data_IF_212693476906
#
_entry.id   IF_212693476906
#
_cell.length_a   1.000
_cell.length_b   1.000
_cell.length_c   1.000
_cell.angle_alpha   90.00
_cell.angle_beta   90.00
_cell.angle_gamma   90.00
#
_symmetry.space_group_name_H-M   'P 1'
#
loop_
_entity.id
_entity.type
_entity.pdbx_description
1 polymer ?
#
# COMPACT_ATOMS: atom_id res chain seq x y z
N UNK A 1 -77.35 -7.75 20.04
CA UNK A 1 -76.23 -6.85 18.71
C UNK A 1 -75.25 -6.26 18.89
N UNK A 2 -74.19 -6.37 18.57
CA UNK A 2 -72.75 -5.09 18.76
C UNK A 2 -73.56 -3.90 18.28
N UNK A 3 -72.56 -2.80 18.87
CA UNK A 3 -70.95 -2.98 19.00
C UNK A 3 -70.45 -2.56 19.79
N UNK A 4 -69.02 -2.46 20.39
CA UNK A 4 -68.69 -1.75 21.73
C UNK A 4 -67.24 -1.25 20.96
N UNK A 5 -66.60 0.20 21.45
CA UNK A 5 -65.54 0.55 21.54
C UNK A 5 -64.52 0.99 20.37
N UNK A 6 -64.32 2.35 19.60
CA UNK A 6 -63.35 2.67 19.42
C UNK A 6 -61.94 1.92 19.66
N UNK A 7 -61.16 2.03 18.36
CA UNK A 7 -59.44 2.06 18.65
C UNK A 7 -59.08 3.31 19.25
N UNK A 8 -57.99 3.26 20.11
CA UNK A 8 -56.85 4.01 20.39
C UNK A 8 -55.93 3.95 19.98
N UNK A 9 -54.95 3.34 18.72
CA UNK A 9 -53.65 3.36 18.77
C UNK A 9 -53.26 4.49 18.60
N UNK A 10 -52.46 4.26 19.95
CA UNK A 10 -51.52 5.12 20.63
C UNK A 10 -50.03 4.97 20.23
N UNK A 11 -49.44 5.80 19.00
CA UNK A 11 -48.71 5.29 18.14
C UNK A 11 -47.67 6.25 18.86
N UNK A 12 -46.57 5.28 19.82
CA UNK A 12 -45.39 6.31 20.47
C UNK A 12 -44.71 6.49 19.56
N UNK A 13 -44.11 7.60 19.18
CA UNK A 13 -43.01 8.19 18.31
C UNK A 13 -41.87 8.32 19.49
N UNK A 14 -41.28 7.30 19.44
CA UNK A 14 -39.72 7.01 20.02
C UNK A 14 -38.86 8.28 18.91
N UNK A 15 -38.88 9.04 19.66
CA UNK A 15 -38.03 10.38 19.41
C UNK A 15 -36.41 9.70 20.36
N UNK A 16 -35.80 9.01 18.82
CA UNK A 16 -34.01 8.65 19.13
C UNK A 16 -33.47 9.63 18.61
N UNK A 17 -32.93 10.42 19.62
CA UNK A 17 -32.08 11.48 19.34
C UNK A 17 -30.96 11.14 19.57
N UNK A 18 -30.72 10.58 17.88
CA UNK A 18 -29.14 10.23 17.57
C UNK A 18 -28.17 11.55 17.67
N UNK A 19 -27.75 11.95 18.65
CA UNK A 19 -26.71 13.15 18.57
C UNK A 19 -26.13 12.42 17.42
N UNK A 20 -26.62 12.95 16.32
CA UNK A 20 -25.34 12.79 15.17
C UNK A 20 -23.88 13.54 15.01
N UNK A 21 -22.92 13.21 15.49
CA UNK A 21 -21.80 13.68 16.03
C UNK A 21 -20.53 13.13 14.84
N UNK A 22 -20.50 14.40 14.54
CA UNK A 22 -19.41 14.88 13.60
C UNK A 22 -17.64 14.04 13.77
N UNK A 23 -16.83 13.60 12.77
CA UNK A 23 -16.30 12.73 13.53
C UNK A 23 -15.56 13.87 14.70
N UNK A 24 -14.99 13.27 15.91
CA UNK A 24 -14.12 14.24 16.68
C UNK A 24 -12.60 14.23 16.26
N UNK A 25 -11.96 14.98 15.82
CA UNK A 25 -10.88 15.01 15.31
C UNK A 25 -9.75 15.22 16.26
N UNK A 26 -8.59 14.71 16.33
CA UNK A 26 -7.45 14.95 16.81
C UNK A 26 -6.95 16.78 16.71
N UNK A 27 -6.97 17.65 17.27
CA UNK A 27 -6.58 18.97 17.32
C UNK A 27 -5.01 18.96 16.81
N UNK A 28 -4.51 18.39 17.53
CA UNK A 28 -3.07 18.34 17.41
C UNK A 28 -2.71 17.85 16.14
N UNK A 29 -2.73 16.77 15.25
CA UNK A 29 -2.98 16.53 13.83
C UNK A 29 -3.49 17.52 12.98
N UNK A 30 -4.51 18.02 13.37
CA UNK A 30 -5.33 19.02 12.19
C UNK A 30 -4.45 20.20 12.30
N UNK A 31 -3.78 20.58 13.45
CA UNK A 31 -3.01 21.74 13.54
C UNK A 31 -2.34 22.01 12.37
N UNK A 32 -1.46 20.75 12.22
CA UNK A 32 -0.19 20.83 11.19
C UNK A 32 -0.81 20.80 9.55
N UNK A 33 -2.12 20.43 9.37
CA UNK A 33 -2.46 20.72 8.49
C UNK A 33 -2.89 22.05 7.66
N UNK A 34 -3.19 22.03 6.15
CA UNK A 34 -3.26 23.50 5.49
C UNK A 34 -4.94 23.49 5.78
N UNK A 35 -5.25 24.97 5.98
CA UNK A 35 -6.67 25.10 6.10
C UNK A 35 -7.53 24.20 4.87
N UNK A 36 -7.14 24.64 3.20
CA UNK A 36 -7.50 23.63 2.16
C UNK A 36 -6.65 23.49 1.49
N UNK A 37 -7.18 21.89 1.02
CA UNK A 37 -5.69 21.39 0.29
C UNK A 37 -6.70 20.90 -1.19
N UNK A 38 -6.08 20.86 -2.20
CA UNK A 38 -6.92 20.14 -3.66
C UNK A 38 -6.16 19.99 -4.27
N UNK A 39 -5.83 18.32 -5.07
CA UNK A 39 -5.17 17.90 -5.79
C UNK A 39 -6.14 18.10 -7.15
N UNK A 40 -6.43 19.05 -7.62
CA UNK A 40 -7.71 19.23 -8.72
C UNK A 40 -7.14 18.92 -10.60
N UNK A 41 -5.98 18.33 -10.75
CA UNK A 41 -4.96 17.89 -11.54
C UNK A 41 -5.53 16.15 -11.16
N UNK A 42 -6.03 15.49 -10.28
CA UNK A 42 -6.09 14.06 -10.53
C UNK A 42 -7.19 14.02 -11.67
N UNK A 43 -7.03 12.76 -12.25
CA UNK A 43 -7.60 12.12 -13.40
C UNK A 43 -8.70 12.46 -13.14
N UNK A 44 -9.93 12.44 -13.87
CA UNK A 44 -11.60 11.91 -14.13
C UNK A 44 -11.98 10.97 -14.87
N UNK A 45 -12.20 9.73 -14.10
CA UNK A 45 -12.88 8.64 -15.44
C UNK A 45 -14.19 8.84 -14.56
N UNK A 46 -15.38 8.98 -15.42
CA UNK A 46 -16.81 8.83 -15.03
C UNK A 46 -16.95 7.47 -14.52
N UNK A 47 -17.74 7.42 -13.21
CA UNK A 47 -17.93 5.93 -12.67
C UNK A 47 -19.43 5.45 -13.16
N UNK A 48 -19.55 4.61 -14.18
CA UNK A 48 -20.51 4.03 -14.52
C UNK A 48 -21.27 2.59 -13.88
N UNK A 49 -22.16 2.25 -14.18
CA UNK A 49 -23.06 1.20 -13.11
C UNK A 49 -21.62 0.34 -13.21
N UNK A 50 -21.51 -0.56 -11.88
CA UNK A 50 -20.23 -1.66 -11.74
C UNK A 50 -19.16 -1.28 -12.00
N UNK A 51 -18.63 -0.24 -12.36
CA UNK A 51 -17.13 0.20 -12.92
C UNK A 51 -16.70 1.10 -11.77
N UNK A 52 -17.07 1.50 -10.66
CA UNK A 52 -16.69 2.71 -9.70
C UNK A 52 -15.20 1.98 -9.32
N UNK A 53 -14.88 1.03 -8.53
CA UNK A 53 -13.46 -0.40 -8.45
C UNK A 53 -12.53 0.32 -9.41
N UNK A 54 -12.68 0.05 -10.95
CA UNK A 54 -11.20 0.09 -12.07
C UNK A 54 -11.48 1.88 -12.21
N UNK A 55 -12.33 2.56 -12.07
CA UNK A 55 -12.46 3.90 -12.56
C UNK A 55 -11.82 4.41 -11.36
N UNK A 56 -11.97 4.46 -10.25
CA UNK A 56 -11.16 4.62 -9.03
C UNK A 56 -9.94 4.38 -9.36
N UNK A 57 -9.41 3.42 -9.16
CA UNK A 57 -8.20 2.60 -9.10
C UNK A 57 -7.12 3.42 -10.31
N UNK A 58 -7.79 3.84 -11.63
CA UNK A 58 -7.18 4.50 -13.07
C UNK A 58 -7.09 5.54 -12.69
N UNK A 59 -7.91 6.68 -11.91
CA UNK A 59 -7.50 7.72 -11.54
C UNK A 59 -6.58 7.97 -10.24
N UNK A 60 -5.88 7.29 -9.66
CA UNK A 60 -5.17 7.43 -8.38
C UNK A 60 -3.41 6.74 -9.22
N UNK A 61 -3.76 6.15 -10.06
CA UNK A 61 -2.56 5.76 -10.51
C UNK A 61 -2.11 6.26 -11.38
N UNK A 62 -2.88 7.26 -12.45
CA UNK A 62 -2.51 7.71 -13.47
C UNK A 62 -2.16 9.51 -12.92
N UNK A 63 -3.08 9.84 -11.55
CA UNK A 63 -2.27 10.86 -10.66
C UNK A 63 -0.80 10.69 -10.15
N UNK A 64 -0.54 9.59 -10.21
CA UNK A 64 0.89 9.01 -9.40
C UNK A 64 1.78 8.55 -10.84
N UNK A 65 1.61 9.25 -11.79
CA UNK A 65 2.41 9.08 -13.34
C UNK A 65 2.72 7.47 -13.47
N UNK A 66 1.37 6.92 -13.10
CA UNK A 66 1.29 5.43 -13.61
C UNK A 66 0.25 5.31 -14.53
N UNK A 67 0.77 5.13 -15.68
CA UNK A 67 -0.61 5.12 -16.72
C UNK A 67 -1.28 3.95 -16.64
N UNK A 68 -2.89 4.13 -16.71
CA UNK A 68 -3.43 3.23 -16.38
C UNK A 68 -5.34 3.80 -16.96
N UNK A 69 -5.96 2.64 -17.75
CA UNK A 69 -7.45 2.71 -18.04
C UNK A 69 -7.96 2.12 -17.27
N UNK A 70 -9.60 2.59 -17.22
CA UNK A 70 -10.17 1.78 -16.21
C UNK A 70 -10.64 0.13 -17.30
N UNK A 71 -10.81 -0.04 -17.81
CA UNK A 71 -11.07 -0.87 -19.01
C UNK A 71 -9.59 -1.86 -19.05
N UNK A 72 -8.38 -1.70 -18.91
CA UNK A 72 -7.45 -2.80 -18.48
C UNK A 72 -7.25 -3.31 -17.09
N UNK A 73 -8.17 -2.55 -16.07
CA UNK A 73 -7.68 -2.60 -14.47
C UNK A 73 -9.26 -3.46 -14.17
N UNK A 74 -10.61 -3.78 -14.98
CA UNK A 74 -11.46 -4.58 -14.85
C UNK A 74 -11.26 -5.45 -14.80
N UNK A 75 -10.68 -6.64 -15.84
CA UNK A 75 -10.61 -7.77 -15.21
C UNK A 75 -10.08 -8.25 -13.99
N UNK A 76 -9.41 -6.90 -13.73
CA UNK A 76 -8.15 -7.78 -12.33
C UNK A 76 -8.76 -7.17 -10.99
N UNK A 77 -9.70 -6.44 -11.04
CA UNK A 77 -10.59 -5.94 -9.93
C UNK A 77 -12.01 -6.31 -9.61
N UNK A 78 -12.83 -6.73 -11.12
CA UNK A 78 -14.32 -6.66 -11.05
C UNK A 78 -14.32 -8.41 -11.23
N UNK A 79 -15.13 -8.66 -10.39
CA UNK A 79 -15.49 -10.30 -10.39
C UNK A 79 -17.53 -9.98 -10.50
N UNK A 80 -17.89 -10.80 -12.01
CA UNK A 80 -19.28 -11.05 -12.16
C UNK A 80 -19.78 -10.94 -11.22
N UNK A 81 -19.83 -12.16 -10.54
CA UNK A 81 -20.31 -13.19 -9.71
C UNK A 81 -20.51 -12.21 -8.52
N UNK A 82 -19.80 -11.23 -8.33
CA UNK A 82 -20.35 -10.35 -6.85
C UNK A 82 -20.88 -9.14 -7.35
N UNK A 83 -20.90 -8.69 -8.23
CA UNK A 83 -21.70 -7.58 -8.95
C UNK A 83 -20.74 -6.25 -8.42
N UNK A 84 -19.18 -6.34 -8.35
CA UNK A 84 -18.97 -5.19 -7.61
C UNK A 84 -16.90 -5.47 -7.62
N UNK A 85 -16.21 -4.54 -6.96
CA UNK A 85 -14.93 -4.77 -6.63
C UNK A 85 -14.81 -5.16 -4.94
N UNK A 86 -13.93 -6.30 -4.64
CA UNK A 86 -13.78 -5.80 -3.61
C UNK A 86 -12.60 -5.50 -2.72
N UNK A 87 -12.71 -5.07 -1.48
CA UNK A 87 -11.32 -4.18 -1.03
C UNK A 87 -10.31 -4.99 -1.26
N UNK A 88 -9.85 -6.47 -0.85
CA UNK A 88 -8.64 -7.04 -1.34
C UNK A 88 -8.16 -7.02 -2.95
N UNK A 89 -9.34 -7.19 -3.80
CA UNK A 89 -9.06 -6.95 -4.96
C UNK A 89 -8.23 -5.51 -5.72
N UNK A 90 -8.90 -4.27 -5.23
CA UNK A 90 -8.42 -2.99 -5.10
C UNK A 90 -6.95 -2.80 -4.87
N UNK A 91 -6.60 -3.24 -3.65
CA UNK A 91 -5.46 -3.60 -3.16
C UNK A 91 -4.15 -4.57 -4.17
N UNK A 92 -4.70 -5.68 -4.56
CA UNK A 92 -4.52 -6.66 -5.73
C UNK A 92 -4.16 -5.83 -7.34
N UNK A 93 -5.03 -5.25 -7.51
CA UNK A 93 -4.96 -4.65 -8.98
C UNK A 93 -4.20 -3.55 -8.65
N UNK A 94 -3.71 -2.70 -7.83
CA UNK A 94 -3.35 -1.57 -7.81
C UNK A 94 -1.44 -2.54 -7.47
N UNK A 95 -1.06 -3.31 -6.84
CA UNK A 95 0.29 -4.06 -6.88
C UNK A 95 0.21 -4.87 -8.21
N UNK A 96 -0.67 -5.36 -8.86
CA UNK A 96 -0.50 -6.07 -10.93
C UNK A 96 -0.15 -5.06 -11.48
N UNK A 97 -0.92 -3.90 -11.33
CA UNK A 97 -0.39 -2.89 -11.95
C UNK A 97 1.05 -2.25 -11.84
N UNK A 98 1.92 -2.59 -9.75
CA UNK A 98 2.99 -2.30 -10.01
C UNK A 98 3.31 -1.25 -8.81
N UNK A 99 2.07 -0.82 -8.63
CA UNK A 99 2.36 0.26 -7.50
C UNK A 99 2.38 -0.34 -5.64
N UNK A 100 2.65 0.46 -5.21
CA UNK A 100 3.15 0.61 -3.54
C UNK A 100 1.63 1.02 -3.10
N UNK A 101 0.94 -0.34 -3.09
CA UNK A 101 -0.49 -0.12 -2.69
C UNK A 101 -1.02 -0.84 -0.93
N UNK A 102 -1.69 0.81 0.02
CA UNK A 102 -1.29 0.10 1.37
C UNK A 102 -2.78 0.79 1.69
N UNK A 103 -3.53 0.06 2.66
CA UNK A 103 -4.22 0.64 3.66
C UNK A 103 -3.91 2.07 4.40
N UNK A 104 -4.67 2.99 4.35
CA UNK A 104 -4.58 4.14 5.38
C UNK A 104 -5.23 3.49 6.61
N UNK A 105 -4.68 4.19 8.18
CA UNK A 105 -5.14 4.39 9.08
C UNK A 105 -7.08 4.53 8.95
N UNK A 106 -7.99 4.06 9.44
CA UNK A 106 -9.24 4.38 9.83
C UNK A 106 -10.08 5.89 9.96
N UNK A 107 -9.21 6.70 9.35
CA UNK A 107 -9.51 8.15 10.29
C UNK A 107 -9.82 9.21 9.17
N UNK A 108 -10.38 9.82 9.53
CA UNK A 108 -10.41 11.58 8.51
C UNK A 108 -9.39 12.43 8.32
N UNK A 109 -8.47 12.12 9.23
CA UNK A 109 -7.41 12.74 9.66
C UNK A 109 -5.95 11.84 9.02
N UNK A 110 -6.22 11.13 8.66
CA UNK A 110 -5.49 10.27 7.75
C UNK A 110 -5.64 10.47 6.34
N UNK A 111 -6.63 10.97 5.92
CA UNK A 111 -7.25 11.24 4.31
C UNK A 111 -6.87 12.14 4.17
N UNK A 112 -6.89 13.50 4.92
CA UNK A 112 -6.59 14.61 5.07
C UNK A 112 -4.82 14.80 4.88
N UNK A 113 -4.60 13.75 5.82
CA UNK A 113 -2.70 14.03 6.28
C UNK A 113 -2.27 13.77 4.51
N UNK A 114 -2.78 12.57 3.69
CA UNK A 114 -2.26 11.99 2.54
C UNK A 114 -2.80 13.02 1.66
N UNK A 115 -3.53 13.32 1.36
CA UNK A 115 -4.43 14.86 0.51
C UNK A 115 -3.63 15.77 0.34
N UNK A 116 -3.10 16.25 1.81
CA UNK A 116 -2.35 17.27 1.67
C UNK A 116 -1.25 17.29 1.33
N UNK A 117 -0.42 16.06 1.74
CA UNK A 117 0.65 15.57 0.89
C UNK A 117 0.84 15.12 -0.52
N UNK A 118 -0.25 15.44 -1.15
CA UNK A 118 -0.23 14.87 -2.57
C UNK A 118 -0.57 13.60 -2.92
N UNK A 119 -1.57 12.95 -2.15
CA UNK A 119 -1.90 11.66 -2.30
C UNK A 119 -3.26 11.15 -2.69
N UNK A 120 -4.04 11.29 -3.51
CA UNK A 120 -5.24 11.06 -3.68
C UNK A 120 -6.05 9.99 -3.15
N UNK A 121 -7.15 9.67 -2.16
CA UNK A 121 -6.95 8.33 -1.25
C UNK A 121 -8.06 8.10 -1.81
N UNK A 122 -8.26 6.30 -2.07
CA UNK A 122 -9.82 5.75 -2.79
C UNK A 122 -10.22 5.49 -1.20
N UNK A 123 -11.64 5.47 -0.84
CA UNK A 123 -12.44 5.25 0.17
C UNK A 123 -13.42 4.69 -0.80
N UNK A 124 -13.95 3.34 0.34
CA UNK A 124 -15.47 3.34 0.27
C UNK A 124 -16.31 3.33 1.41
N UNK A 125 -17.27 3.65 0.34
CA UNK A 125 -18.79 4.12 0.87
C UNK A 125 -19.78 2.99 0.90
N UNK A 126 -20.79 3.30 1.71
CA UNK A 126 -21.74 2.70 1.19
C UNK A 126 -22.99 3.91 1.28
N UNK A 127 -23.60 4.04 0.10
CA UNK A 127 -24.39 4.85 0.10
C UNK A 127 -25.79 5.33 0.42
N UNK A 128 -26.04 3.53 0.79
CA UNK A 128 -27.52 3.18 1.04
C UNK A 128 -27.86 3.13 2.28
N UNK A 129 -28.96 2.75 3.28
CA UNK A 129 -28.91 2.08 4.14
C UNK A 129 -28.87 0.65 4.41
N UNK A 130 -28.43 0.16 5.41
CA UNK A 130 -27.60 -0.98 5.89
C UNK A 130 -28.81 -2.24 5.02
N UNK A 131 -30.42 -2.16 5.20
CA UNK A 131 -30.87 -3.20 4.36
C UNK A 131 -31.09 -2.99 3.40
N UNK A 132 -30.23 -2.33 2.32
CA UNK A 132 -30.44 -2.57 0.87
C UNK A 132 -28.82 -1.52 0.52
N UNK A 133 -27.84 -2.67 0.55
CA UNK A 133 -26.86 -1.77 0.36
C UNK A 133 -26.16 -1.23 -1.09
N UNK A 134 -25.66 0.01 -0.85
CA UNK A 134 -25.30 0.55 -2.14
C UNK A 134 -23.57 1.06 -2.35
N UNK A 135 -22.95 -0.03 -1.92
CA UNK A 135 -21.55 0.16 -1.64
C UNK A 135 -20.70 1.33 -3.36
N UNK A 136 -19.78 1.48 -3.01
CA UNK A 136 -19.47 2.53 -3.92
C UNK A 136 -17.98 2.96 -3.49
N UNK A 137 -17.13 3.16 -4.65
CA UNK A 137 -15.52 3.66 -4.84
C UNK A 137 -15.69 5.15 -4.78
N UNK A 138 -14.97 5.67 -4.41
CA UNK A 138 -14.49 7.53 -4.04
C UNK A 138 -13.02 7.71 -4.30
N UNK A 139 -12.77 8.81 -4.80
CA UNK A 139 -11.23 9.32 -4.74
C UNK A 139 -11.28 10.40 -3.89
N UNK A 140 -11.36 10.49 -2.78
CA UNK A 140 -10.64 11.87 -1.87
C UNK A 140 -9.42 12.82 -2.70
N UNK A 141 -9.91 14.05 -2.62
CA UNK A 141 -8.87 14.36 -3.71
C UNK A 141 -8.07 15.78 -3.45
N UNK A 142 -9.62 16.00 -2.14
CA UNK A 142 -9.26 18.01 -1.21
C UNK A 142 -10.27 17.52 -0.23
N UNK A 143 -9.82 18.95 0.33
CA UNK A 143 -10.68 18.91 1.75
C UNK A 143 -10.76 20.47 1.56
N UNK A 144 -11.49 20.95 2.34
CA UNK A 144 -11.77 22.26 3.39
C UNK A 144 -12.11 22.10 5.21
N UNK A 145 -11.33 22.76 5.46
CA UNK A 145 -11.47 22.60 6.89
C UNK A 145 -12.34 23.56 7.80
N UNK A 146 -12.37 24.95 6.64
CA UNK A 146 -13.15 25.74 7.38
C UNK A 146 -14.68 25.72 7.71
N UNK A 147 -14.94 25.32 5.94
CA UNK A 147 -16.14 24.93 5.06
C UNK A 147 -16.43 23.11 6.05
N UNK A 148 -15.83 22.58 6.42
CA UNK A 148 -16.14 21.08 7.16
C UNK A 148 -16.03 20.03 5.99
N UNK A 149 -15.87 20.51 4.41
CA UNK A 149 -16.39 19.66 3.46
C UNK A 149 -15.31 18.48 2.88
N UNK A 150 -15.20 17.67 2.29
CA UNK A 150 -14.39 16.78 1.36
C UNK A 150 -14.53 17.31 0.05
N UNK A 151 -13.63 16.95 -0.96
CA UNK A 151 -13.58 17.32 -2.45
C UNK A 151 -13.45 15.56 -2.93
N UNK A 152 -14.49 15.10 -4.05
CA UNK A 152 -14.56 13.77 -4.50
C UNK A 152 -14.49 13.85 -6.07
N UNK A 153 -13.93 12.58 -6.57
CA UNK A 153 -13.49 12.17 -7.94
C UNK A 153 -14.87 10.44 -7.50
N UNK A 154 -16.38 11.21 -8.31
CA UNK A 154 -17.00 10.20 -7.35
C UNK A 154 -18.55 10.41 -8.61
N UNK A 155 -18.82 9.28 -9.18
CA UNK A 155 -20.26 8.68 -9.97
C UNK A 155 -20.01 9.60 -11.07
N UNK A 156 -20.85 10.34 -11.87
CA UNK A 156 -20.91 11.51 -12.60
C UNK A 156 -20.23 12.45 -12.43
N UNK A 157 -19.79 12.83 -11.49
CA UNK A 157 -19.45 14.02 -10.87
C UNK A 157 -18.08 14.05 -10.46
N UNK A 158 -17.14 14.84 -11.13
CA UNK A 158 -16.01 15.17 -11.45
C UNK A 158 -15.17 16.24 -10.22
N UNK A 159 -16.28 16.70 -10.02
CA UNK A 159 -15.90 17.16 -8.08
C UNK A 159 -17.33 17.58 -7.58
N UNK A 160 -17.31 16.47 -6.98
CA UNK A 160 -17.97 16.34 -5.98
C UNK A 160 -17.75 16.22 -4.37
N UNK A 161 -18.70 17.80 -3.93
CA UNK A 161 -18.59 18.40 -2.49
C UNK A 161 -19.83 17.61 -1.71
N UNK A 162 -18.98 16.84 -0.33
CA UNK A 162 -19.56 16.49 0.86
C UNK A 162 -19.20 16.96 2.29
N UNK A 163 -19.67 17.07 2.77
CA UNK A 163 -19.99 17.33 4.47
C UNK A 163 -19.33 16.48 5.26
N UNK A 164 -18.47 16.65 6.13
CA UNK A 164 -17.30 15.91 6.82
C UNK A 164 -18.78 14.83 7.42
N UNK A 165 -19.78 14.94 8.06
CA UNK A 165 -21.00 14.27 8.98
C UNK A 165 -21.45 13.07 7.81
N UNK A 166 -21.46 14.03 6.97
CA UNK A 166 -22.02 13.01 5.78
C UNK A 166 -21.25 11.93 5.03
N UNK A 167 -19.62 12.52 4.46
CA UNK A 167 -18.92 11.47 4.12
C UNK A 167 -18.71 10.30 5.30
N UNK A 168 -18.47 10.25 6.42
CA UNK A 168 -18.15 9.52 7.66
C UNK A 168 -18.87 8.74 7.82
N UNK A 169 -20.41 9.07 7.88
CA UNK A 169 -21.43 7.93 8.23
C UNK A 169 -21.61 7.06 7.25
N UNK A 170 -21.72 7.39 5.93
CA UNK A 170 -21.53 6.27 4.82
C UNK A 170 -20.21 5.79 4.48
N UNK A 171 -19.10 6.08 4.90
CA UNK A 171 -17.75 5.50 4.95
C UNK A 171 -17.63 4.91 6.24
N UNK A 172 -18.25 4.78 7.98
CA UNK A 172 -18.12 3.69 8.51
C UNK A 172 -18.44 2.29 8.43
N UNK A 173 -19.55 2.36 7.20
CA UNK A 173 -20.58 1.40 6.94
C UNK A 173 -19.28 0.45 6.30
N UNK A 174 -17.95 0.72 5.60
CA UNK A 174 -17.45 -0.18 5.04
C UNK A 174 -16.12 -0.56 6.11
N UNK A 175 -16.34 0.11 7.85
CA UNK A 175 -14.98 0.21 8.65
C UNK A 175 -14.26 1.13 8.21
N UNK A 176 -14.67 2.62 7.75
CA UNK A 176 -13.89 3.18 7.17
C UNK A 176 -12.48 2.95 6.42
N UNK A 177 -13.01 2.03 5.20
CA UNK A 177 -11.97 1.13 4.56
C UNK A 177 -11.37 2.53 3.63
N UNK A 178 -10.22 2.76 3.53
CA UNK A 178 -9.53 3.73 2.46
C UNK A 178 -7.82 2.96 2.06
N UNK A 179 -7.67 3.48 1.10
CA UNK A 179 -6.35 2.92 0.16
C UNK A 179 -5.63 4.00 -0.29
N UNK A 180 -4.14 4.07 -0.51
CA UNK A 180 -3.33 4.72 -0.95
C UNK A 180 -2.66 3.91 -2.46
N UNK A 181 -1.74 4.37 -3.30
CA UNK A 181 -1.10 3.56 -3.78
C UNK A 181 -0.31 4.61 -4.36
N UNK A 182 0.99 4.56 -4.68
CA UNK A 182 2.37 5.03 -5.25
C UNK A 182 3.26 4.45 -5.96
N UNK A 183 3.65 5.35 -6.71
CA UNK A 183 5.06 4.77 -7.26
C UNK A 183 6.11 3.42 -6.39
N UNK A 184 6.91 2.97 -6.91
CA UNK A 184 7.62 2.23 -5.84
C UNK A 184 8.59 2.81 -5.34
N UNK A 185 9.12 3.81 -6.24
CA UNK A 185 10.13 4.71 -5.19
C UNK A 185 10.03 5.74 -4.57
N UNK A 186 8.91 6.50 -4.27
CA UNK A 186 7.58 7.12 -3.79
C UNK A 186 7.65 6.68 -2.62
N UNK A 187 7.89 7.23 -1.37
CA UNK A 187 7.45 7.17 0.31
C UNK A 187 6.52 8.04 0.83
N UNK A 188 5.24 7.16 0.63
CA UNK A 188 4.35 8.39 1.05
C UNK A 188 5.08 8.95 2.64
N UNK A 189 4.37 10.15 3.21
CA UNK A 189 5.34 10.47 4.38
C UNK A 189 4.45 9.94 5.66
N UNK A 190 3.56 9.47 5.66
CA UNK A 190 2.40 8.85 6.50
C UNK A 190 2.89 7.48 6.30
N UNK A 191 3.85 6.84 5.48
CA UNK A 191 3.77 5.29 5.98
C UNK A 191 4.34 5.27 7.02
N UNK A 192 3.54 4.07 7.11
CA UNK A 192 3.51 2.76 8.55
C UNK A 192 4.38 1.96 7.79
N UNK A 193 5.98 1.30 9.02
CA UNK A 193 6.75 0.63 8.71
C UNK A 193 5.88 -0.78 8.18
N UNK A 194 4.79 -1.36 8.75
CA UNK A 194 4.55 -2.63 8.63
C UNK A 194 3.74 -2.84 7.37
N UNK A 195 2.59 -1.69 7.04
CA UNK A 195 1.96 -1.66 5.99
C UNK A 195 2.67 -1.76 4.54
N UNK A 196 3.83 -0.75 4.66
CA UNK A 196 4.72 -0.60 3.23
C UNK A 196 5.49 -2.06 3.41
N UNK A 197 6.17 -2.94 4.14
CA UNK A 197 6.69 -3.58 4.17
C UNK A 197 5.87 -4.91 3.75
N UNK A 198 4.61 -5.06 3.70
CA UNK A 198 4.09 -5.98 3.09
C UNK A 198 2.98 -5.42 1.52
N UNK A 199 3.37 -4.20 1.39
CA UNK A 199 3.13 -3.77 0.09
C UNK A 199 4.26 -4.08 -0.73
N UNK A 200 5.74 -4.12 -0.39
CA UNK A 200 6.96 -4.16 -1.24
C UNK A 200 6.83 -5.96 -1.32
N UNK A 201 6.92 -6.68 -0.02
CA UNK A 201 6.78 -7.91 -0.28
C UNK A 201 5.66 -8.65 -1.41
N UNK A 202 4.65 -7.91 -1.32
CA UNK A 202 3.03 -8.13 -2.35
C UNK A 202 3.51 -8.29 -3.19
N UNK A 203 4.63 -6.89 -4.15
CA UNK A 203 4.92 -6.86 -5.30
C UNK A 203 5.97 -7.83 -5.56
N UNK A 204 7.22 -8.01 -4.70
CA UNK A 204 7.98 -9.63 -4.64
C UNK A 204 7.47 -10.43 -4.88
N UNK A 205 6.42 -11.10 -4.21
CA UNK A 205 5.45 -12.81 -4.49
C UNK A 205 4.84 -12.22 -6.30
N UNK A 206 3.85 -11.24 -6.62
CA UNK A 206 4.09 -11.13 -7.83
C UNK A 206 4.81 -11.09 -8.99
N UNK A 207 6.20 -11.20 -8.51
CA UNK A 207 6.89 -11.08 -10.00
C UNK A 207 7.61 -9.77 -10.16
N UNK A 208 6.86 -8.78 -9.91
CA UNK A 208 7.11 -7.32 -9.77
C UNK A 208 8.29 -6.70 -9.56
N UNK A 209 9.36 -7.88 -9.78
CA UNK A 209 11.00 -7.19 -9.41
C UNK A 209 11.71 -6.13 -9.39
N UNK A 210 11.61 -5.17 -10.50
CA UNK A 210 11.84 -3.85 -10.62
C UNK A 210 11.29 -2.93 -9.63
N UNK A 211 10.12 -3.32 -9.31
CA UNK A 211 9.26 -2.57 -8.75
C UNK A 211 9.57 -2.49 -7.31
N UNK A 212 9.41 -3.98 -7.04
CA UNK A 212 10.06 -4.50 -5.51
C UNK A 212 11.13 -3.54 -4.99
N UNK A 213 11.97 -4.14 -6.45
CA UNK A 213 13.26 -3.19 -5.85
C UNK A 213 13.80 -1.84 -5.78
N UNK A 214 13.05 -0.97 -6.23
CA UNK A 214 12.55 0.21 -6.21
C UNK A 214 11.87 1.00 -5.09
N UNK A 215 11.23 0.12 -4.22
CA UNK A 215 10.31 0.44 -3.15
C UNK A 215 11.02 -0.43 -2.00
N UNK A 216 11.74 -1.77 -2.06
CA UNK A 216 12.60 -1.93 -1.13
C UNK A 216 13.73 -1.16 -0.46
N UNK A 217 14.11 0.11 -1.59
CA UNK A 217 15.42 0.88 -1.27
C UNK A 217 14.47 2.00 -0.85
N UNK A 218 13.60 2.53 -1.38
CA UNK A 218 12.64 3.45 -0.76
C UNK A 218 12.56 3.09 0.88
N UNK A 219 12.11 1.83 0.88
CA UNK A 219 11.86 1.25 2.35
C UNK A 219 13.48 1.60 3.54
N UNK A 220 14.33 0.96 2.74
CA UNK A 220 15.52 0.92 3.29
C UNK A 220 16.05 2.71 4.03
N UNK A 221 15.55 3.40 3.04
CA UNK A 221 15.78 4.89 3.05
C UNK A 221 15.01 5.55 4.50
N UNK A 222 14.31 4.86 4.78
CA UNK A 222 12.73 5.14 5.43
C UNK A 222 13.16 4.36 7.36
N UNK A 223 13.44 3.29 6.98
CA UNK A 223 13.73 2.20 8.18
C UNK A 223 14.92 1.56 8.04
N UNK A 224 16.19 2.05 8.18
CA UNK A 224 17.37 1.50 7.77
C UNK A 224 17.74 0.08 8.69
N UNK A 225 17.43 0.19 9.81
CA UNK A 225 17.37 -1.24 10.64
C UNK A 225 16.59 -1.81 10.15
N UNK A 226 15.60 -1.72 9.47
CA UNK A 226 14.66 -3.03 8.98
C UNK A 226 15.40 -4.38 8.29
N UNK A 227 16.30 -5.44 8.90
CA UNK A 227 16.29 -6.63 8.26
C UNK A 227 15.30 -7.41 7.00
N UNK A 228 14.09 -7.34 6.95
CA UNK A 228 13.21 -7.54 5.68
C UNK A 228 13.54 -6.56 4.43
N UNK A 229 13.52 -4.94 4.95
CA UNK A 229 13.70 -4.39 3.91
C UNK A 229 15.04 -4.35 3.30
N UNK A 230 16.12 -4.49 4.26
CA UNK A 230 17.52 -4.78 3.42
C UNK A 230 17.72 -6.14 2.80
N UNK A 231 17.09 -6.99 3.28
CA UNK A 231 17.62 -8.39 2.75
C UNK A 231 16.30 -8.17 1.45
N UNK A 232 15.08 -7.53 1.45
CA UNK A 232 14.73 -7.62 0.40
C UNK A 232 15.51 -6.85 -0.82
N UNK A 233 16.04 -5.65 -0.75
CA UNK A 233 16.64 -4.70 -1.15
C UNK A 233 17.71 -5.23 -2.38
N UNK A 234 18.73 -5.64 -1.24
CA UNK A 234 19.99 -6.53 -1.70
C UNK A 234 19.54 -8.00 -2.42
N UNK A 235 18.27 -8.70 -2.29
CA UNK A 235 18.28 -9.90 -3.28
C UNK A 235 17.32 -9.40 -4.57
N UNK A 236 16.43 -8.12 -4.19
CA UNK A 236 16.06 -8.09 -5.67
C UNK A 236 16.62 -7.24 -6.83
N UNK A 237 18.45 -6.27 -5.83
CA UNK A 237 18.68 -6.00 -6.77
C UNK A 237 19.89 -7.12 -7.55
N UNK A 238 20.24 -8.30 -6.79
CA UNK A 238 20.86 -9.19 -7.13
C UNK A 238 20.03 -10.18 -8.11
N UNK A 239 18.53 -9.89 -8.19
CA UNK A 239 17.91 -10.75 -8.93
C UNK A 239 17.92 -10.00 -10.60
N UNK A 240 17.91 -8.33 -10.51
CA UNK A 240 17.92 -7.75 -11.79
C UNK A 240 19.12 -7.71 -12.40
N UNK A 241 20.32 -8.12 -11.74
CA UNK A 241 21.65 -8.37 -11.93
C UNK A 241 22.71 -6.73 -11.59
N UNK A 242 22.00 -5.84 -10.80
CA UNK A 242 22.65 -4.93 -10.36
C UNK A 242 23.55 -5.74 -9.50
N UNK A 243 25.31 -5.55 -9.27
CA UNK A 243 25.30 -6.35 -8.39
C UNK A 243 26.20 -5.06 -7.72
N UNK A 244 26.35 -3.95 -7.95
CA UNK A 244 27.17 -3.10 -7.00
C UNK A 244 26.33 -2.48 -6.04
N UNK A 245 24.48 -2.43 -6.25
CA UNK A 245 23.20 -2.03 -5.96
C UNK A 245 22.98 -3.05 -4.83
N UNK A 246 23.26 -4.42 -5.32
CA UNK A 246 23.30 -5.22 -4.28
C UNK A 246 24.29 -5.59 -3.11
N UNK A 247 25.37 -5.08 -3.80
CA UNK A 247 26.84 -5.19 -2.15
C UNK A 247 27.06 -4.08 -1.51
N UNK A 248 26.04 -2.71 -1.93
CA UNK A 248 26.42 -1.73 -1.03
C UNK A 248 24.70 -1.61 -0.25
N UNK A 249 23.45 -2.65 -0.08
CA UNK A 249 22.72 -2.95 0.46
C UNK A 249 22.62 -3.63 1.32
N UNK A 250 23.55 -4.58 1.09
CA UNK A 250 24.10 -5.86 2.05
C UNK A 250 24.93 -5.49 3.24
N UNK A 251 25.98 -4.31 2.72
CA UNK A 251 26.90 -3.84 3.19
C UNK A 251 26.20 -2.57 4.20
N UNK A 252 25.29 -1.94 3.66
CA UNK A 252 24.78 -1.43 4.74
C UNK A 252 23.86 -1.54 5.93
N UNK A 253 23.23 -2.93 5.27
CA UNK A 253 22.41 -3.95 6.30
C UNK A 253 23.32 -4.84 7.08
N UNK A 254 24.70 -4.95 7.15
CA UNK A 254 26.09 -5.12 7.69
C UNK A 254 25.63 -3.88 9.28
N UNK A 255 25.74 -3.34 8.79
CA UNK A 255 25.95 -2.17 9.98
C UNK A 255 24.83 -1.92 11.08
N UNK A 256 23.41 -2.37 10.30
CA UNK A 256 23.05 -2.90 11.64
C UNK A 256 22.70 -3.65 12.06
N UNK A 257 22.80 -5.10 11.47
CA UNK A 257 22.65 -6.03 11.50
C UNK A 257 23.99 -7.28 11.65
N UNK A 258 25.03 -6.95 12.14
CA UNK A 258 26.89 -7.51 12.06
C UNK A 258 26.92 -8.81 12.25
N UNK A 259 25.99 -9.57 12.93
CA UNK A 259 25.99 -11.06 13.14
C UNK A 259 24.55 -11.92 12.45
N UNK A 260 24.32 -10.95 11.14
CA UNK A 260 23.09 -11.30 10.60
C UNK A 260 23.90 -12.86 9.35
N UNK A 261 23.88 -14.33 9.52
CA UNK A 261 24.01 -15.08 8.62
C UNK A 261 23.79 -15.02 7.59
N UNK A 262 22.45 -14.69 7.66
CA UNK A 262 21.86 -14.42 5.99
C UNK A 262 22.37 -13.54 5.10
N UNK A 263 22.59 -12.38 5.51
CA UNK A 263 23.17 -10.99 5.24
C UNK A 263 24.67 -11.29 4.71
N UNK A 264 25.02 -11.80 5.67
CA UNK A 264 26.82 -12.43 5.49
C UNK A 264 26.68 -13.85 4.23
N UNK A 265 26.16 -14.56 4.12
CA UNK A 265 25.82 -15.34 2.89
C UNK A 265 25.39 -15.00 1.85
N UNK A 266 24.36 -13.91 1.72
CA UNK A 266 23.69 -13.12 0.58
C UNK A 266 24.87 -12.18 -0.06
N UNK A 267 25.51 -11.50 0.77
CA UNK A 267 26.72 -10.50 0.36
C UNK A 267 27.84 -11.34 -0.39
N UNK A 268 28.54 -12.73 -0.01
CA UNK A 268 29.42 -13.28 -0.16
C UNK A 268 28.68 -13.99 -1.60
N UNK A 269 27.37 -14.36 -1.69
CA UNK A 269 27.13 -15.32 -3.46
C UNK A 269 27.40 -13.68 -3.93
N UNK A 270 26.17 -12.22 -3.87
CA UNK A 270 26.92 -11.56 -4.33
C UNK A 270 28.44 -11.33 -5.20
N UNK A 271 29.18 -11.08 -4.15
CA UNK A 271 30.65 -11.07 -4.38
C UNK A 271 31.00 -12.29 -5.11
N UNK A 272 30.78 -13.48 -5.02
CA UNK A 272 31.10 -14.19 -5.59
C UNK A 272 30.57 -14.47 -6.90
N UNK A 273 29.49 -13.48 -7.21
CA UNK A 273 28.53 -13.31 -8.53
C UNK A 273 29.84 -12.09 -9.32
N UNK A 274 30.35 -11.29 -8.66
CA UNK A 274 30.90 -10.03 -9.06
C UNK A 274 33.07 -10.67 -9.26
N UNK A 275 32.90 -12.17 -9.10
CA UNK A 275 33.94 -12.49 -9.08
C UNK A 275 35.71 -12.21 -8.10
N UNK A 276 35.07 -11.98 -6.93
CA UNK A 276 35.65 -11.51 -5.54
C UNK A 276 35.62 -12.51 -4.82
N UNK A 277 36.02 -13.80 -5.22
CA UNK A 277 36.04 -14.87 -4.39
C UNK A 277 36.57 -14.65 -3.37
N UNK A 278 38.12 -14.25 -3.10
CA UNK A 278 38.51 -14.27 -1.76
C UNK A 278 37.30 -13.61 -0.25
N UNK A 279 37.03 -12.29 -0.73
CA UNK A 279 35.95 -11.43 -0.27
C UNK A 279 34.74 -12.71 0.19
N UNK A 280 34.04 -13.34 -0.74
CA UNK A 280 33.21 -13.66 -1.08
C UNK A 280 33.42 -14.95 0.20
N UNK A 281 34.74 -15.71 0.31
CA UNK A 281 34.67 -16.92 0.95
C UNK A 281 35.00 -16.70 2.36
N UNK A 282 35.70 -15.35 2.83
CA UNK A 282 35.86 -14.73 4.69
C UNK A 282 34.46 -14.63 5.15
N UNK A 283 33.64 -13.76 3.69
CA UNK A 283 32.24 -13.96 4.20
C UNK A 283 31.28 -14.58 4.50
N UNK A 284 31.40 -15.93 3.33
CA UNK A 284 30.47 -17.18 3.79
C UNK A 284 31.23 -18.01 4.87
N UNK A 285 32.36 -18.23 5.35
CA UNK A 285 33.07 -18.25 6.62
C UNK A 285 32.58 -17.36 7.87
N UNK A 286 32.53 -16.74 7.87
CA UNK A 286 31.80 -16.19 8.83
C UNK A 286 30.07 -16.07 8.94
N UNK A 287 29.36 -16.35 8.11
CA UNK A 287 28.40 -16.73 7.81
C UNK A 287 28.11 -18.50 8.73
N UNK A 288 29.01 -19.03 7.90
CA UNK A 288 28.77 -20.51 8.32
C UNK A 288 29.29 -20.43 10.26
N UNK A 289 29.95 -19.25 10.95
CA UNK A 289 30.44 -19.89 12.28
C UNK A 289 28.96 -19.56 13.45
N UNK A 290 27.88 -18.40 12.36
CA UNK A 290 26.69 -18.13 13.19
C UNK A 290 25.60 -19.50 13.15
N UNK A 291 25.14 -19.76 14.18
CA UNK A 291 24.11 -20.95 14.15
C UNK A 291 23.14 -20.27 13.96
N UNK A 292 21.86 -20.93 13.49
CA UNK A 292 20.46 -20.72 12.81
C UNK A 292 20.45 -21.31 11.63
N UNK A 293 19.38 -20.57 11.41
CA UNK A 293 19.16 -21.54 10.03
C UNK A 293 18.92 -21.22 8.39
N UNK A 294 20.11 -20.56 8.54
CA UNK A 294 21.15 -19.97 7.60
C UNK A 294 22.42 -20.80 7.23
N UNK A 295 22.41 -21.96 8.51
CA UNK A 295 23.90 -22.53 8.28
C UNK A 295 24.28 -23.27 7.20
N UNK A 296 23.12 -23.92 7.11
CA UNK A 296 23.82 -24.88 6.02
C UNK A 296 23.61 -24.59 4.59
N UNK A 297 22.36 -23.54 4.23
CA UNK A 297 23.02 -22.71 3.06
C UNK A 297 24.13 -22.01 3.14
N UNK A 298 24.82 -21.18 4.04
CA UNK A 298 26.08 -20.65 4.03
C UNK A 298 27.26 -21.53 4.13
N UNK A 299 27.37 -23.01 4.27
CA UNK A 299 27.76 -24.41 4.12
C UNK A 299 28.21 -24.58 2.30
N UNK A 300 26.68 -24.49 1.80
CA UNK A 300 26.48 -24.62 0.54
C UNK A 300 27.59 -23.46 -0.03
N UNK A 301 27.02 -22.20 -0.29
CA UNK A 301 27.67 -20.90 -0.31
C UNK A 301 28.70 -21.23 -0.47
N UNK A 302 29.78 -21.31 0.83
CA UNK A 302 31.40 -21.81 0.84
C UNK A 302 32.01 -22.77 -0.07
N UNK A 303 31.24 -24.02 -0.09
CA UNK A 303 31.89 -24.76 -0.75
C UNK A 303 31.91 -24.84 -2.51
N UNK A 304 30.78 -24.10 -2.69
CA UNK A 304 30.97 -23.28 -4.05
C UNK A 304 31.74 -22.61 -4.57
N UNK A 305 32.08 -21.43 -3.78
CA UNK A 305 32.99 -20.16 -3.71
C UNK A 305 34.28 -21.08 -4.01
N UNK A 306 34.80 -21.96 -2.77
CA UNK A 306 35.95 -22.81 -2.60
C UNK A 306 36.32 -23.45 -4.26
N UNK A 307 35.78 -24.29 -4.55
CA UNK A 307 35.34 -24.99 -5.95
C UNK A 307 35.62 -24.00 -6.69
N UNK A 308 35.36 -22.89 -6.87
CA UNK A 308 35.04 -22.04 -8.09
C UNK A 308 36.34 -21.53 -7.94
N UNK A 309 37.40 -21.58 -7.00
CA UNK A 309 38.66 -20.45 -6.84
C UNK A 309 39.72 -21.77 -7.38
N UNK A 310 39.20 -22.96 -6.57
CA UNK A 310 40.24 -24.30 -7.18
C UNK A 310 40.07 -24.48 -8.75
N UNK A 311 39.00 -24.29 -9.46
CA UNK A 311 39.04 -24.17 -10.80
C UNK A 311 40.09 -23.97 -11.45
N UNK A 312 40.77 -24.53 -12.74
CA UNK A 312 41.52 -23.79 -13.74
C UNK A 312 41.14 -22.63 -14.51
N UNK A 313 41.64 -21.61 -14.61
CA UNK A 313 40.71 -21.00 -14.99
C UNK A 313 40.41 -21.34 -17.08
N UNK A 314 39.37 -21.12 -17.02
CA UNK A 314 39.43 -21.87 -18.41
C UNK A 314 39.18 -20.52 -19.67
N UNK A 315 40.88 -20.44 -19.80
CA UNK A 315 41.12 -19.44 -20.97
C UNK A 315 39.85 -19.55 -22.43
N UNK A 316 39.55 -18.01 -22.85
CA UNK A 316 39.24 -17.86 -23.75
C UNK A 316 39.17 -16.46 -24.31
#
# INVERSE_FOLDING_TARGET
MRPSGLAALVLSALLLGACVGTPALDPQRTAVLPVRAELATTPFYPQEADHCGPASLAMVLTARGMPAEPKDLAPTVFLPARKGSLPLDMLGGARRAGAVAMRTPPSLESVMEHVASGLPVIVLQNLSLPIYPMWHYAVVVGFDRAERVLYLRSGLEERQVIGWGTFDRTWARSGRWAMIATSPGDMPPQAERAPYVEAALALERLGKTPQANLAYEAGVRRWPGDLTLAVGAGNTAYAVGDLDRSERAFREALEHHPASGAILNNLANVLARAGRLEEAESLAERAVSIPGSHHDAALGTLQEIRERRTAPSSIR
#
